data_IF_706464747191
#
_entry.id   IF_706464747191
#
_cell.length_a   1.000
_cell.length_b   1.000
_cell.length_c   1.000
_cell.angle_alpha   90.00
_cell.angle_beta   90.00
_cell.angle_gamma   90.00
#
_symmetry.space_group_name_H-M   'P 1'
#
loop_
_entity.id
_entity.type
_entity.pdbx_description
1 polymer ?
#
# COMPACT_ATOMS: atom_id res chain seq x y z
N UNK A 1 2.35 4.60 -14.26
CA UNK A 1 2.58 2.96 -13.55
C UNK A 1 3.42 2.39 -14.49
N UNK A 2 4.84 2.01 -13.88
CA UNK A 2 5.49 1.36 -15.02
C UNK A 2 5.30 -0.16 -14.19
N UNK A 3 4.40 -0.86 -15.43
CA UNK A 3 3.89 -1.94 -14.92
C UNK A 3 5.01 -3.24 -15.02
N UNK A 4 6.12 -3.31 -15.24
CA UNK A 4 6.84 -3.92 -14.55
C UNK A 4 7.31 -3.92 -12.98
N UNK A 5 6.84 -2.76 -12.62
CA UNK A 5 7.45 -2.43 -11.35
C UNK A 5 6.15 -2.82 -9.97
N UNK A 6 5.01 -2.68 -10.74
CA UNK A 6 3.94 -3.31 -10.06
C UNK A 6 3.95 -5.17 -10.06
N UNK A 7 4.43 -5.34 -11.22
CA UNK A 7 4.03 -7.06 -10.95
C UNK A 7 5.37 -7.29 -9.92
N UNK A 8 6.01 -6.68 -9.55
CA UNK A 8 7.49 -7.04 -8.01
C UNK A 8 6.92 -7.91 -7.54
N UNK A 9 6.24 -6.43 -7.09
CA UNK A 9 5.36 -6.61 -5.85
C UNK A 9 3.97 -7.52 -5.60
N UNK A 10 3.66 -7.75 -6.60
CA UNK A 10 2.67 -8.38 -6.32
C UNK A 10 3.11 -10.33 -6.95
N UNK A 11 3.82 -9.98 -7.52
CA UNK A 11 4.77 -11.63 -7.64
C UNK A 11 5.34 -11.67 -6.09
N UNK A 12 6.08 -11.12 -5.49
CA UNK A 12 6.29 -11.32 -3.77
C UNK A 12 5.35 -11.33 -2.94
N UNK A 13 4.18 -10.37 -2.79
CA UNK A 13 2.72 -11.04 -2.07
C UNK A 13 2.18 -12.44 -2.63
N UNK A 14 2.18 -13.05 -3.84
CA UNK A 14 1.70 -13.55 -4.16
C UNK A 14 2.34 -15.41 -3.69
N UNK A 15 4.23 -15.24 -3.63
CA UNK A 15 5.01 -15.81 -3.22
C UNK A 15 4.83 -16.23 -1.34
N UNK A 16 4.58 -15.11 -1.10
CA UNK A 16 4.58 -15.21 0.40
C UNK A 16 2.73 -15.54 0.77
N UNK A 17 2.38 -15.40 0.20
CA UNK A 17 0.62 -15.79 0.52
C UNK A 17 0.46 -17.46 0.00
N UNK A 18 0.83 -17.84 -0.64
CA UNK A 18 1.05 -18.93 -1.60
C UNK A 18 2.15 -20.21 -0.31
N UNK A 19 3.47 -19.71 -0.48
CA UNK A 19 4.35 -20.49 0.88
C UNK A 19 3.29 -20.57 2.12
N UNK A 20 2.50 -18.89 2.86
CA UNK A 20 1.97 -19.50 4.03
C UNK A 20 1.19 -20.65 4.08
N UNK A 21 0.44 -20.28 2.99
CA UNK A 21 -0.68 -21.38 2.94
C UNK A 21 -0.82 -22.65 2.84
N UNK A 22 0.63 -23.06 1.53
CA UNK A 22 0.95 -24.49 1.66
C UNK A 22 1.67 -24.70 3.09
N UNK A 23 2.05 -23.95 3.76
CA UNK A 23 2.26 -24.54 5.15
C UNK A 23 1.16 -24.70 6.13
N UNK A 24 0.57 -23.41 5.83
CA UNK A 24 -0.38 -24.04 6.83
C UNK A 24 -1.38 -25.17 6.71
N UNK A 25 -1.58 -25.78 4.99
CA UNK A 25 -2.01 -27.18 4.69
C UNK A 25 -1.39 -28.36 5.25
N UNK A 26 -0.11 -28.28 5.11
CA UNK A 26 0.50 -29.39 5.84
C UNK A 26 0.63 -29.53 6.61
N UNK A 27 0.65 -28.89 7.28
CA UNK A 27 0.35 -28.23 9.26
C UNK A 27 -0.99 -29.31 9.60
N UNK A 28 -2.00 -28.40 8.62
CA UNK A 28 -3.70 -29.18 8.92
C UNK A 28 -3.65 -30.77 8.33
N UNK A 29 -3.06 -30.99 7.44
CA UNK A 29 -2.82 -32.86 7.02
C UNK A 29 -2.64 -33.38 8.10
N UNK A 30 -0.87 -32.98 8.61
CA UNK A 30 -0.21 -34.02 9.80
C UNK A 30 -1.73 -33.71 10.37
N UNK A 31 -1.98 -32.84 11.35
CA UNK A 31 -3.33 -33.36 12.15
C UNK A 31 -4.43 -33.98 12.03
N UNK A 32 -5.15 -33.49 10.45
CA UNK A 32 -5.75 -34.85 10.00
C UNK A 32 -5.22 -35.73 10.18
N UNK A 33 -4.55 -36.55 9.80
CA UNK A 33 -3.77 -37.83 9.83
C UNK A 33 -4.17 -38.05 11.15
N UNK A 34 -3.40 -37.15 12.25
CA UNK A 34 -2.98 -37.90 13.23
C UNK A 34 -4.62 -38.27 14.28
N UNK A 35 -5.43 -37.56 14.02
CA UNK A 35 -6.85 -37.45 14.13
C UNK A 35 -7.44 -38.56 13.82
N UNK A 36 -7.33 -39.17 12.96
CA UNK A 36 -7.83 -40.28 11.98
C UNK A 36 -7.21 -41.20 12.33
N UNK A 37 -6.07 -41.39 12.59
CA UNK A 37 -5.46 -42.27 12.84
C UNK A 37 -5.12 -42.67 14.61
N UNK A 38 -6.01 -42.03 15.13
CA UNK A 38 -6.50 -41.53 16.85
C UNK A 38 -7.81 -42.19 16.90
N UNK A 39 -8.71 -42.51 15.43
CA UNK A 39 -10.22 -43.64 15.35
C UNK A 39 -10.17 -44.37 16.22
N UNK A 40 -10.52 -45.55 16.91
CA UNK A 40 -11.30 -45.94 17.06
C UNK A 40 -12.67 -46.81 16.50
N UNK A 41 -12.89 -48.24 16.11
CA UNK A 41 -14.17 -48.47 16.31
C UNK A 41 -14.08 -49.44 17.05
N UNK A 42 -14.92 -48.37 17.66
CA UNK A 42 -15.58 -49.62 19.10
C UNK A 42 -16.50 -50.73 19.10
N UNK A 43 -17.00 -51.51 19.98
CA UNK A 43 -17.94 -52.73 19.43
C UNK A 43 -19.54 -52.22 19.36
N UNK A 44 -19.52 -50.58 19.94
CA UNK A 44 -21.29 -50.39 19.47
C UNK A 44 -21.28 -50.22 17.48
N UNK A 45 -22.42 -50.25 17.53
CA UNK A 45 -23.00 -49.81 16.07
C UNK A 45 -24.25 -49.74 16.13
N UNK A 46 -24.28 -48.51 15.31
CA UNK A 46 -25.81 -48.05 14.24
C UNK A 46 -26.03 -48.25 13.05
N UNK A 47 -27.29 -49.05 12.83
CA UNK A 47 -27.92 -49.54 12.16
C UNK A 47 -26.89 -50.28 11.25
N UNK A 48 -25.97 -51.46 12.03
CA UNK A 48 -25.25 -52.17 11.85
C UNK A 48 -23.70 -51.39 11.11
N UNK A 49 -23.39 -50.27 11.16
CA UNK A 49 -22.05 -49.34 10.98
C UNK A 49 -21.31 -49.71 12.20
N UNK A 50 -19.95 -49.95 12.21
CA UNK A 50 -19.64 -49.60 13.61
C UNK A 50 -19.07 -47.86 13.93
N UNK A 51 -19.26 -47.53 15.34
CA UNK A 51 -19.44 -46.55 15.59
C UNK A 51 -18.05 -45.46 15.69
N UNK A 52 -17.30 -44.86 14.85
CA UNK A 52 -16.04 -44.34 15.10
C UNK A 52 -15.78 -43.25 16.61
N UNK A 53 -14.87 -43.81 17.70
CA UNK A 53 -14.76 -43.56 18.82
C UNK A 53 -13.54 -42.73 19.07
N UNK A 54 -13.90 -41.13 19.73
CA UNK A 54 -12.14 -40.50 19.31
C UNK A 54 -11.79 -41.22 21.01
N UNK A 55 -10.43 -41.17 20.88
CA UNK A 55 -9.66 -41.66 21.98
C UNK A 55 -8.97 -40.20 21.85
N UNK A 56 -8.07 -40.47 23.32
CA UNK A 56 -7.41 -39.26 23.62
C UNK A 56 -6.26 -38.83 22.40
N UNK A 57 -5.48 -40.01 21.82
CA UNK A 57 -4.78 -39.22 21.21
C UNK A 57 -5.02 -39.14 19.66
N UNK A 58 -6.87 -39.20 19.14
CA UNK A 58 -7.47 -38.43 18.14
C UNK A 58 -7.48 -36.24 18.38
N UNK A 59 -7.11 -36.09 20.15
CA UNK A 59 -7.34 -34.67 20.41
C UNK A 59 -6.26 -34.13 20.39
N UNK A 60 -4.77 -35.24 20.23
CA UNK A 60 -3.41 -34.51 19.90
C UNK A 60 -3.61 -34.09 18.76
N UNK A 61 -4.64 -34.84 17.79
CA UNK A 61 -4.72 -34.34 15.87
C UNK A 61 -5.55 -33.04 16.11
N UNK A 62 -6.02 -32.67 16.94
CA UNK A 62 -6.61 -30.90 16.79
C UNK A 62 -5.66 -29.86 16.82
N UNK A 63 -4.38 -30.30 18.25
CA UNK A 63 -3.76 -29.03 18.35
C UNK A 63 -3.26 -28.90 16.79
N UNK A 64 -2.01 -29.31 16.15
CA UNK A 64 -2.23 -28.58 15.07
C UNK A 64 -3.04 -28.54 14.24
N UNK A 65 -4.46 -29.00 14.10
CA UNK A 65 -4.98 -28.53 12.89
C UNK A 65 -5.48 -26.92 13.73
N UNK A 66 -5.83 -26.60 14.32
CA UNK A 66 -5.86 -25.33 15.39
C UNK A 66 -4.48 -24.49 15.04
N UNK A 67 -3.45 -24.61 14.87
CA UNK A 67 -2.22 -24.09 15.02
C UNK A 67 -1.82 -24.02 13.61
N UNK A 68 -1.87 -24.46 12.50
CA UNK A 68 -2.20 -24.46 11.06
C UNK A 68 -3.54 -23.86 10.31
N UNK A 69 -4.46 -23.31 11.04
CA UNK A 69 -5.50 -22.70 10.28
C UNK A 69 -5.11 -21.26 11.20
N UNK A 70 -4.16 -21.31 12.26
CA UNK A 70 -4.03 -19.92 13.04
C UNK A 70 -2.87 -19.24 12.08
N UNK A 71 -1.77 -20.63 11.48
CA UNK A 71 -0.42 -19.75 10.77
C UNK A 71 -0.92 -19.36 9.60
N UNK A 72 -2.00 -20.03 8.96
CA UNK A 72 -2.78 -19.88 7.85
C UNK A 72 -3.34 -18.20 8.13
N UNK A 73 -3.99 -17.87 9.03
CA UNK A 73 -5.13 -16.81 8.88
C UNK A 73 -3.69 -15.66 9.32
N UNK A 74 -2.74 -15.65 10.33
CA UNK A 74 -1.98 -14.85 10.89
C UNK A 74 -1.48 -14.49 9.25
N UNK A 75 -0.70 -15.46 8.90
CA UNK A 75 0.20 -15.22 7.73
C UNK A 75 -0.91 -14.73 6.50
N UNK A 76 -1.39 -14.87 6.13
CA UNK A 76 -2.42 -14.18 5.37
C UNK A 76 -2.47 -12.43 6.01
N UNK A 77 -2.85 -12.24 6.84
CA UNK A 77 -2.98 -10.93 7.94
C UNK A 77 -1.74 -10.01 7.51
N UNK A 78 -0.31 -10.82 8.07
CA UNK A 78 1.13 -10.69 7.60
C UNK A 78 1.79 -10.00 6.77
N UNK A 79 0.88 -11.08 5.55
CA UNK A 79 1.72 -10.64 3.73
C UNK A 79 0.73 -9.78 3.19
N UNK A 80 -0.72 -9.39 3.82
CA UNK A 80 -1.25 -8.10 3.07
C UNK A 80 -0.43 -6.78 4.16
N UNK A 81 -0.41 -6.76 5.21
CA UNK A 81 0.37 -5.77 5.98
C UNK A 81 1.22 -5.29 5.02
N UNK A 82 2.19 -6.38 5.49
CA UNK A 82 3.73 -5.41 4.65
C UNK A 82 3.44 -5.53 3.07
N UNK A 83 2.28 -6.50 2.24
CA UNK A 83 2.40 -5.23 1.01
C UNK A 83 1.80 -4.23 0.56
N UNK A 84 0.89 -4.08 1.46
CA UNK A 84 0.11 -2.61 1.20
C UNK A 84 0.77 -1.08 1.98
N UNK A 85 1.87 -1.97 3.50
CA UNK A 85 2.43 -0.75 3.93
C UNK A 85 3.73 -0.52 3.07
N UNK A 86 4.29 -1.43 2.38
CA UNK A 86 5.40 -0.80 1.01
C UNK A 86 5.31 -0.39 -0.24
N UNK A 87 3.82 -0.84 -0.35
CA UNK A 87 3.16 -0.24 -1.31
C UNK A 87 2.84 1.52 -1.17
N UNK A 88 2.30 1.69 -0.61
CA UNK A 88 1.91 3.03 0.77
C UNK A 88 2.88 4.19 0.79
N UNK A 89 4.23 3.22 1.60
CA UNK A 89 5.61 4.11 1.79
C UNK A 89 6.34 4.31 0.64
N UNK A 90 6.45 3.83 -0.76
CA UNK A 90 7.21 3.66 -2.15
C UNK A 90 6.09 4.96 -2.81
N UNK A 91 4.78 5.24 -2.75
CA UNK A 91 4.28 5.80 -2.97
C UNK A 91 4.63 7.63 -2.37
N UNK A 92 4.45 7.16 -0.99
CA UNK A 92 4.86 8.57 -0.38
C UNK A 92 6.23 9.24 -0.37
N UNK A 93 7.36 8.06 -0.53
CA UNK A 93 8.36 8.52 -1.20
C UNK A 93 8.80 9.10 -2.29
N UNK A 94 7.77 8.69 -3.40
CA UNK A 94 7.96 9.03 -4.69
C UNK A 94 7.46 10.82 -4.61
N UNK A 95 5.75 10.96 -3.94
CA UNK A 95 5.17 12.57 -3.90
C UNK A 95 5.69 13.22 -2.83
N UNK A 96 6.61 12.55 -1.72
CA UNK A 96 7.15 13.52 -0.86
C UNK A 96 8.80 13.65 -1.17
N UNK A 97 8.94 13.85 -2.46
CA UNK A 97 10.61 13.82 -2.79
C UNK A 97 10.68 14.81 -3.16
N UNK A 98 11.57 15.75 -2.08
CA UNK A 98 11.46 16.55 -2.06
C UNK A 98 12.37 17.39 -2.89
N UNK A 99 13.26 16.65 -3.64
CA UNK A 99 13.61 17.08 -5.02
C UNK A 99 12.50 17.59 -6.04
N UNK A 100 11.93 17.15 -5.96
CA UNK A 100 10.61 17.42 -7.17
C UNK A 100 9.37 18.74 -6.24
N UNK A 101 9.12 18.35 -5.30
CA UNK A 101 8.65 19.93 -4.46
C UNK A 101 9.26 21.00 -4.43
N UNK A 102 10.66 21.28 -4.47
CA UNK A 102 11.52 21.97 -4.75
C UNK A 102 11.61 22.91 -5.69
N UNK A 103 11.45 21.84 -7.09
CA UNK A 103 11.50 22.28 -8.24
C UNK A 103 10.47 22.65 -8.72
N UNK A 104 9.06 22.58 -8.41
CA UNK A 104 7.88 22.98 -8.50
C UNK A 104 7.95 24.29 -7.69
N UNK A 105 8.41 24.41 -6.29
CA UNK A 105 8.07 25.66 -5.83
C UNK A 105 9.30 26.88 -6.61
N UNK A 106 10.51 26.27 -6.89
CA UNK A 106 11.06 27.61 -7.67
C UNK A 106 10.66 27.60 -8.84
N UNK A 107 9.95 26.94 -9.55
CA UNK A 107 9.61 27.26 -10.85
C UNK A 107 8.39 28.26 -10.79
N UNK A 108 7.83 28.05 -9.50
CA UNK A 108 6.36 29.37 -9.58
C UNK A 108 7.08 30.11 -8.95
N UNK A 109 7.68 30.01 -8.42
CA UNK A 109 8.62 31.41 -7.58
C UNK A 109 9.21 32.12 -9.02
N UNK A 110 9.69 31.56 -9.57
CA UNK A 110 10.66 32.12 -10.96
C UNK A 110 9.16 32.88 -12.04
N UNK A 111 8.38 32.22 -12.39
CA UNK A 111 7.02 32.74 -12.71
C UNK A 111 6.94 34.18 -12.20
N UNK A 112 6.22 34.17 -10.98
CA UNK A 112 5.79 35.19 -10.44
C UNK A 112 7.03 36.70 -10.55
N UNK A 113 7.92 35.89 -10.14
CA UNK A 113 9.49 36.98 -10.00
C UNK A 113 9.32 37.52 -11.65
N UNK A 114 9.01 37.07 -12.71
CA UNK A 114 9.54 37.46 -14.10
C UNK A 114 8.15 38.46 -13.99
N UNK A 115 6.74 37.71 -13.45
CA UNK A 115 5.30 38.85 -13.74
C UNK A 115 5.67 40.26 -13.12
N UNK A 116 6.27 40.38 -11.80
CA UNK A 116 6.60 41.03 -11.17
C UNK A 116 7.23 42.29 -12.08
N UNK A 117 8.06 41.97 -12.56
CA UNK A 117 9.50 42.39 -13.27
C UNK A 117 8.79 43.52 -14.02
N UNK A 118 7.96 42.45 -15.13
CA UNK A 118 6.79 43.02 -16.00
C UNK A 118 5.86 43.82 -15.81
N UNK A 119 5.03 43.59 -14.60
CA UNK A 119 4.48 45.03 -14.05
C UNK A 119 4.89 46.15 -13.48
N UNK A 120 6.07 46.36 -13.01
CA UNK A 120 7.02 47.02 -12.70
C UNK A 120 7.48 47.88 -13.76
N UNK A 121 7.97 47.21 -15.01
CA UNK A 121 8.34 47.80 -16.24
C UNK A 121 6.72 48.37 -16.89
N UNK A 122 6.13 47.62 -16.26
CA UNK A 122 4.85 48.78 -17.03
C UNK A 122 4.60 49.98 -16.51
N UNK A 123 4.88 49.69 -15.29
CA UNK A 123 3.94 51.12 -14.07
C UNK A 123 5.23 52.18 -14.60
N UNK A 124 6.41 51.51 -14.56
CA UNK A 124 7.02 52.88 -14.81
C UNK A 124 7.28 53.39 -16.11
N UNK A 125 7.18 53.06 -17.29
CA UNK A 125 6.49 53.59 -18.63
C UNK A 125 5.01 54.36 -18.67
N UNK A 126 4.70 53.64 -17.86
CA UNK A 126 2.87 54.42 -17.33
C UNK A 126 3.42 55.51 -16.41
N UNK A 127 4.44 55.66 -15.44
CA UNK A 127 4.26 56.96 -14.64
C UNK A 127 5.00 57.76 -15.83
N UNK A 128 6.20 57.42 -16.73
CA UNK A 128 7.00 58.14 -17.48
C UNK A 128 5.73 58.74 -18.34
N UNK A 129 4.98 58.28 -19.25
CA UNK A 129 4.42 58.83 -20.05
C UNK A 129 3.25 59.49 -19.46
N UNK A 130 2.32 59.50 -18.02
CA UNK A 130 1.82 60.79 -17.22
C UNK A 130 3.15 61.71 -17.22
N UNK A 131 3.92 61.63 -16.59
CA UNK A 131 4.92 62.82 -16.49
C UNK A 131 5.52 64.00 -17.49
N UNK A 132 5.54 63.02 -18.82
CA UNK A 132 5.30 63.57 -19.98
C UNK A 132 4.00 64.67 -20.69
N UNK A 133 3.00 63.70 -20.18
CA UNK A 133 1.40 64.40 -20.39
C UNK A 133 1.43 65.80 -19.69
N UNK A 134 1.82 65.79 -17.82
CA UNK A 134 1.62 66.98 -17.29
C UNK A 134 2.51 67.68 -17.78
N UNK A 135 3.82 67.47 -18.23
CA UNK A 135 4.71 68.69 -18.12
C UNK A 135 4.45 69.23 -19.88
N UNK A 136 3.44 68.41 -20.88
CA UNK A 136 2.86 69.33 -22.01
C UNK A 136 1.92 70.15 -21.72
N UNK A 137 1.11 69.94 -20.10
CA UNK A 137 -0.06 71.22 -20.05
C UNK A 137 0.31 72.43 -19.53
N UNK A 138 1.90 72.39 -19.12
CA UNK A 138 2.23 73.36 -18.62
C UNK A 138 2.35 75.08 -19.52
N UNK A 139 2.39 74.63 -20.96
CA UNK A 139 2.73 75.37 -21.78
C UNK A 139 1.87 76.29 -22.51
N UNK A 140 0.62 75.83 -22.61
CA UNK A 140 -0.03 76.77 -23.69
C UNK A 140 -1.64 77.57 -22.84
N UNK A 141 -0.69 78.59 -21.95
CA UNK A 141 -1.77 79.77 -21.86
C UNK A 141 -0.62 81.01 -21.70
N UNK A 142 -0.36 81.12 -23.39
CA UNK A 142 -0.48 82.51 -23.81
C UNK A 142 -1.47 83.21 -25.27
#
# INVERSE_FOLDING_TARGET
MDQKRSLRFAGWYFLYTTGLSLLGLVIVGIGGYLFVGGLTFGPETLYGYPIPQVTTQSYLGIVPVILGLAVWRVGKAWALYHTLTGAIAEDLGETYDTEHVKSDIVAVLDDRLSDMQQDLQSVNRELRNIKQADEFDFGSEE
#
